data_IF_303324922105
#
_entry.id   IF_303324922105
#
_cell.length_a   1.000
_cell.length_b   1.000
_cell.length_c   1.000
_cell.angle_alpha   90.00
_cell.angle_beta   90.00
_cell.angle_gamma   90.00
#
_symmetry.space_group_name_H-M   'P 1'
#
loop_
_entity.id
_entity.type
_entity.pdbx_description
1 polymer ?
#
# COMPACT_ATOMS: atom_id res chain seq x y z
N UNK A 1 3.25 -1.48 7.98
CA UNK A 1 3.38 -1.61 6.41
C UNK A 1 3.40 0.27 6.06
N UNK A 2 4.65 0.77 4.71
CA UNK A 2 4.45 1.87 4.51
C UNK A 2 3.58 2.08 3.05
N UNK A 3 3.05 3.16 3.18
CA UNK A 3 1.69 3.38 2.71
C UNK A 3 2.25 3.25 0.90
N UNK A 4 3.16 3.14 0.57
CA UNK A 4 3.43 3.18 -0.77
C UNK A 4 3.60 1.64 -1.19
N UNK A 5 3.49 0.63 -0.13
CA UNK A 5 3.53 -1.01 -0.20
C UNK A 5 2.10 -1.25 -0.42
N UNK A 6 1.34 -0.47 0.53
CA UNK A 6 -0.17 -0.87 0.47
C UNK A 6 -0.99 -0.36 -0.66
N UNK A 7 -0.34 0.33 -1.32
CA UNK A 7 -0.51 1.49 -2.33
C UNK A 7 -0.45 0.25 -3.55
N UNK A 8 0.75 -0.30 -3.67
CA UNK A 8 0.78 -1.53 -4.68
C UNK A 8 0.05 -3.03 -4.65
N UNK A 9 -0.05 -3.20 -3.64
CA UNK A 9 -0.82 -4.49 -2.87
C UNK A 9 -1.85 -4.24 -3.52
N UNK A 10 -3.19 -2.66 -2.72
CA UNK A 10 -3.83 -2.89 -3.41
C UNK A 10 -4.32 -2.76 -5.18
N UNK A 11 -3.89 -1.88 -5.77
CA UNK A 11 -3.40 -1.61 -7.29
C UNK A 11 -3.48 -3.07 -7.59
N UNK A 12 -2.45 -4.24 -7.45
CA UNK A 12 -2.26 -5.82 -7.32
C UNK A 12 -3.66 -6.28 -7.41
N UNK A 13 -4.33 -6.12 -6.17
CA UNK A 13 -5.90 -6.82 -6.01
C UNK A 13 -6.93 -5.76 -6.70
N UNK A 14 -6.58 -4.82 -7.32
CA UNK A 14 -7.47 -4.13 -7.86
C UNK A 14 -7.72 -4.90 -9.11
N UNK A 15 -6.74 -5.44 -10.31
CA UNK A 15 -5.88 -6.04 -11.14
C UNK A 15 -6.34 -7.11 -11.36
N UNK A 16 -6.50 -8.01 -10.74
CA UNK A 16 -6.60 -9.24 -10.17
C UNK A 16 -8.42 -9.27 -10.24
N UNK A 17 -9.03 -8.35 -9.75
CA UNK A 17 -10.23 -8.68 -9.90
C UNK A 17 -11.35 -8.31 -11.13
N UNK A 18 -10.58 -7.19 -11.18
CA UNK A 18 -11.16 -5.96 -12.24
C UNK A 18 -10.42 -5.70 -13.49
N UNK A 19 -9.32 -5.51 -13.60
CA UNK A 19 -8.41 -5.46 -14.75
C UNK A 19 -8.33 -5.89 -16.25
N UNK A 20 -9.38 -6.86 -16.40
CA UNK A 20 -10.02 -7.13 -17.41
C UNK A 20 -11.31 -6.27 -17.57
N UNK A 21 -12.21 -5.80 -16.85
CA UNK A 21 -13.45 -5.54 -16.61
C UNK A 21 -13.35 -3.97 -17.15
N UNK A 22 -12.53 -3.20 -16.17
CA UNK A 22 -12.38 -1.84 -16.08
C UNK A 22 -10.78 -1.48 -16.83
N UNK A 23 -10.04 -2.40 -16.93
CA UNK A 23 -8.18 -1.24 -17.14
C UNK A 23 -7.67 -0.90 -15.78
N UNK A 24 -6.78 0.24 -16.48
CA UNK A 24 -6.33 0.71 -15.40
C UNK A 24 -6.77 1.39 -14.29
N UNK A 25 -8.44 1.64 -14.44
CA UNK A 25 -9.18 2.03 -13.44
C UNK A 25 -8.79 0.96 -12.36
N UNK A 26 -9.08 -0.22 -12.38
CA UNK A 26 -9.09 -1.28 -11.34
C UNK A 26 -7.51 -0.99 -10.24
N UNK A 27 -6.78 -0.91 -10.95
CA UNK A 27 -5.58 -0.38 -10.45
C UNK A 27 -5.60 0.75 -9.51
N UNK A 28 -6.00 1.81 -9.87
CA UNK A 28 -5.84 3.05 -9.05
C UNK A 28 -7.37 2.87 -8.26
N UNK A 29 -8.54 2.01 -8.31
CA UNK A 29 -9.69 1.85 -7.25
C UNK A 29 -8.97 0.64 -6.22
N UNK A 30 -8.16 0.06 -6.89
CA UNK A 30 -7.54 -1.07 -5.94
C UNK A 30 -6.57 -0.46 -5.61
N UNK A 31 -5.76 0.75 -5.32
CA UNK A 31 -4.53 1.31 -4.62
C UNK A 31 -5.40 2.42 -3.76
N UNK A 32 -6.62 2.92 -4.19
CA UNK A 32 -7.32 3.83 -2.84
C UNK A 32 -7.91 2.58 -2.01
N UNK A 33 -8.32 1.73 -2.06
CA UNK A 33 -8.89 0.69 -1.53
C UNK A 33 -8.03 0.19 -0.33
N UNK A 34 -6.26 0.08 -0.82
CA UNK A 34 -5.54 -0.04 0.02
C UNK A 34 -5.04 0.60 0.64
N UNK A 35 -5.40 2.08 0.74
CA UNK A 35 -4.56 2.93 1.35
C UNK A 35 -6.25 3.32 2.31
N UNK A 36 -7.37 2.81 2.44
CA UNK A 36 -8.32 3.17 3.08
C UNK A 36 -8.61 2.76 4.91
N UNK A 37 -7.74 1.94 4.89
CA UNK A 37 -7.29 1.29 6.37
C UNK A 37 -6.58 2.46 6.95
N UNK A 38 -5.46 2.99 6.66
CA UNK A 38 -4.52 4.18 6.88
C UNK A 38 -5.22 5.66 7.39
N UNK A 39 -6.33 5.84 6.41
CA UNK A 39 -7.04 6.98 6.45
C UNK A 39 -7.42 7.42 8.46
N UNK A 40 -7.12 6.38 8.97
CA UNK A 40 -7.23 6.67 10.53
C UNK A 40 -6.50 7.52 10.79
N UNK A 41 -5.35 7.83 10.36
CA UNK A 41 -4.27 9.30 10.81
C UNK A 41 -5.25 9.90 10.86
N UNK A 42 -6.11 10.51 10.08
CA UNK A 42 -6.79 11.89 10.52
C UNK A 42 -8.18 11.61 11.49
N UNK A 43 -7.73 10.60 12.37
CA UNK A 43 -8.44 10.80 13.74
C UNK A 43 -7.69 11.69 14.59
N UNK A 44 -6.38 12.04 14.14
CA UNK A 44 -5.14 12.88 15.09
C UNK A 44 -5.67 14.20 14.79
N UNK A 45 -6.44 14.68 14.08
CA UNK A 45 -7.18 15.95 14.21
C UNK A 45 -8.33 15.79 15.49
N UNK A 46 -8.77 14.86 15.75
CA UNK A 46 -10.42 15.18 16.62
C UNK A 46 -9.57 14.45 18.05
N UNK A 47 -8.94 13.63 17.67
CA UNK A 47 -8.61 12.73 19.44
C UNK A 47 -6.98 13.28 19.62
N UNK A 48 -6.94 12.74 21.11
CA UNK A 48 -5.69 13.17 22.06
C UNK A 48 -4.54 12.21 21.08
N UNK A 49 -3.17 12.40 21.11
CA UNK A 49 -1.82 12.12 20.94
C UNK A 49 -2.05 9.99 21.08
N UNK A 50 -2.61 9.92 22.57
CA UNK A 50 -2.76 8.85 22.97
C UNK A 50 -3.71 8.13 22.09
N UNK A 51 -4.51 8.32 22.34
CA UNK A 51 -6.18 7.84 21.86
C UNK A 51 -5.49 7.92 20.14
N UNK A 52 -5.50 8.55 19.41
CA UNK A 52 -5.31 8.90 18.39
C UNK A 52 -4.61 7.61 17.39
N UNK A 53 -3.07 7.19 18.59
CA UNK A 53 -2.30 6.09 18.32
C UNK A 53 -3.00 4.70 18.70
N UNK A 54 -3.91 4.73 19.64
CA UNK A 54 -4.46 3.51 20.04
C UNK A 54 -5.82 3.21 18.91
N UNK A 55 -6.20 4.41 18.12
CA UNK A 55 -7.37 3.58 17.20
C UNK A 55 -6.00 3.61 15.84
N UNK A 56 -5.25 4.06 15.20
CA UNK A 56 -4.69 3.89 14.77
C UNK A 56 -4.15 2.67 14.96
N UNK A 57 -4.15 1.73 13.59
CA UNK A 57 -4.56 0.50 13.64
C UNK A 57 -5.56 -0.28 14.51
N UNK A 58 -6.22 -0.32 15.48
CA UNK A 58 -7.52 -0.31 15.57
C UNK A 58 -8.79 -1.24 14.71
N UNK A 59 -9.70 0.10 14.68
CA UNK A 59 -11.21 -0.78 14.38
C UNK A 59 -10.81 -1.01 12.59
N UNK A 60 -10.46 -0.03 11.95
CA UNK A 60 -10.33 0.03 10.22
C UNK A 60 -9.20 -0.90 9.89
N UNK A 61 -8.46 -1.34 11.20
CA UNK A 61 -7.52 -2.81 10.26
C UNK A 61 -8.19 -3.80 10.91
N UNK A 62 -9.21 -4.20 11.20
CA UNK A 62 -10.11 -5.36 11.96
C UNK A 62 -10.44 -6.18 10.42
N UNK A 63 -10.78 -6.80 10.65
CA UNK A 63 -10.97 -8.54 9.52
C UNK A 63 -12.89 -7.77 9.70
N UNK A 64 -13.47 -7.17 10.54
CA UNK A 64 -14.96 -6.79 10.56
C UNK A 64 -14.94 -5.47 9.78
N UNK A 65 -13.84 -4.67 9.81
CA UNK A 65 -14.27 -3.38 8.66
C UNK A 65 -13.88 -3.94 7.65
N UNK A 66 -13.11 -4.62 7.39
CA UNK A 66 -12.55 -5.57 5.84
C UNK A 66 -14.15 -6.02 5.25
N UNK A 67 -14.76 -6.36 6.11
CA UNK A 67 -15.96 -7.73 5.48
C UNK A 67 -17.06 -6.36 5.31
N UNK A 68 -16.97 -5.95 5.97
CA UNK A 68 -18.41 -4.65 5.97
C UNK A 68 -17.90 -3.56 5.32
N UNK A 69 -17.23 -2.99 5.25
CA UNK A 69 -17.12 -1.63 4.38
C UNK A 69 -16.75 -1.36 3.48
N UNK A 70 -16.45 -2.58 2.48
CA UNK A 70 -16.62 -3.04 1.10
C UNK A 70 -17.78 -2.52 0.49
N UNK A 71 -19.15 -3.36 1.40
CA UNK A 71 -20.23 -3.20 0.53
C UNK A 71 -20.73 -1.75 0.34
N UNK A 72 -20.49 -0.66 1.51
CA UNK A 72 -20.83 0.81 1.55
C UNK A 72 -19.97 1.53 0.35
N UNK A 73 -18.75 0.87 0.18
CA UNK A 73 -17.86 1.82 -0.64
C UNK A 73 -17.73 1.59 -2.15
N UNK A 74 -18.26 0.07 -2.32
CA UNK A 74 -18.50 -0.20 -3.40
C UNK A 74 -19.72 0.18 -3.95
N UNK A 75 -21.04 0.55 -3.20
CA UNK A 75 -21.95 1.08 -3.52
C UNK A 75 -21.89 2.48 -4.34
N UNK A 76 -21.17 2.99 -3.49
CA UNK A 76 -21.12 4.54 -3.46
C UNK A 76 -20.29 4.56 -5.00
N UNK A 77 -19.07 3.62 -5.08
CA UNK A 77 -18.82 3.28 -6.89
C UNK A 77 -19.21 4.01 -7.68
N UNK A 78 -20.18 2.22 -7.32
CA UNK A 78 -21.47 2.24 -8.31
C UNK A 78 -22.46 3.10 -8.62
N UNK A 79 -22.87 3.81 -7.65
CA UNK A 79 -23.64 4.79 -8.00
C UNK A 79 -23.08 6.20 -8.79
N UNK A 80 -21.56 6.35 -8.40
CA UNK A 80 -20.82 6.85 -9.24
C UNK A 80 -20.46 7.04 -10.50
N UNK A 81 -20.55 5.61 -11.09
CA UNK A 81 -20.14 5.64 -12.45
C UNK A 81 -21.67 5.50 -13.20
N UNK A 82 -22.67 4.74 -12.20
CA UNK A 82 -24.16 4.95 -13.03
C UNK A 82 -24.46 6.40 -13.16
N UNK A 83 -23.84 7.45 -12.53
CA UNK A 83 -24.79 9.31 -12.55
C UNK A 83 -23.65 9.67 -13.83
N UNK A 84 -22.97 8.71 -14.41
CA UNK A 84 -22.39 9.48 -15.30
C UNK A 84 -21.40 10.42 -15.45
N UNK A 85 -21.15 11.34 -14.17
CA UNK A 85 -20.82 12.53 -13.60
C UNK A 85 -19.24 12.32 -13.51
N UNK A 86 -18.41 11.26 -13.68
CA UNK A 86 -17.39 11.07 -14.21
C UNK A 86 -16.49 11.21 -15.69
N UNK A 87 -17.91 11.21 -16.55
CA UNK A 87 -17.55 11.46 -18.01
C UNK A 87 -17.60 13.24 -18.42
N UNK A 88 -18.60 13.97 -17.80
CA UNK A 88 -18.75 15.52 -17.95
C UNK A 88 -17.63 16.06 -17.41
N UNK A 89 -17.62 17.13 -19.16
CA UNK A 89 -16.37 17.51 -18.59
C UNK A 89 -15.29 18.83 -17.78
N UNK A 90 -16.28 19.28 -17.10
CA UNK A 90 -15.62 19.72 -15.87
C UNK A 90 -15.16 18.50 -14.80
N UNK A 91 -15.59 17.76 -14.40
CA UNK A 91 -15.31 16.98 -13.75
C UNK A 91 -14.09 16.45 -13.94
N UNK A 92 -13.90 16.37 -15.49
CA UNK A 92 -12.48 15.68 -15.82
C UNK A 92 -11.11 16.73 -15.64
N UNK A 93 -11.91 17.72 -16.04
CA UNK A 93 -10.86 19.28 -15.95
C UNK A 93 -10.47 19.05 -14.19
N UNK A 94 -11.55 19.45 -13.41
CA UNK A 94 -11.22 19.13 -12.07
C UNK A 94 -10.42 18.21 -11.47
N UNK A 95 -10.52 16.70 -12.11
CA UNK A 95 -9.52 15.60 -11.02
C UNK A 95 -8.34 15.70 -12.18
N UNK A 96 -8.36 16.72 -13.39
CA UNK A 96 -6.53 16.78 -13.62
C UNK A 96 -5.76 17.68 -13.11
N UNK A 97 -6.65 18.77 -12.74
CA UNK A 97 -5.87 19.98 -11.71
C UNK A 97 -6.20 19.40 -10.48
N UNK A 98 -6.35 18.68 -9.76
CA UNK A 98 -6.37 18.31 -8.67
C UNK A 98 -5.22 17.25 -8.92
N UNK A 99 -5.06 16.20 -9.48
CA UNK A 99 -3.92 15.34 -9.81
C UNK A 99 -2.61 16.20 -10.31
N UNK A 100 -2.70 17.54 -11.05
CA UNK A 100 -1.60 18.43 -11.39
C UNK A 100 -0.72 19.20 -9.91
N UNK A 101 -1.99 19.33 -9.12
CA UNK A 101 -1.27 19.97 -8.10
C UNK A 101 -0.61 18.98 -7.18
N UNK A 102 -1.12 18.10 -6.80
CA UNK A 102 -0.68 17.26 -5.76
C UNK A 102 1.04 16.57 -6.34
N UNK A 103 0.98 16.43 -7.69
CA UNK A 103 1.90 16.04 -8.40
C UNK A 103 3.26 17.34 -8.26
N UNK A 104 2.68 18.30 -8.58
CA UNK A 104 3.60 19.55 -7.95
C UNK A 104 4.20 19.64 -6.55
N UNK A 105 3.28 19.42 -5.85
CA UNK A 105 3.32 19.38 -4.43
C UNK A 105 4.29 17.94 -4.34
N UNK A 106 4.35 16.75 -4.42
CA UNK A 106 5.41 15.94 -4.61
C UNK A 106 6.58 16.09 -5.10
N UNK A 107 6.70 16.57 -6.18
CA UNK A 107 7.60 16.92 -6.70
C UNK A 107 8.74 17.93 -6.34
N UNK A 108 8.27 18.86 -6.01
CA UNK A 108 8.59 19.95 -5.10
C UNK A 108 9.46 19.43 -3.97
N UNK A 109 8.94 18.70 -3.02
CA UNK A 109 9.45 17.86 -1.58
C UNK A 109 10.55 17.18 -2.51
N UNK A 110 10.66 16.37 -3.39
CA UNK A 110 10.97 15.19 -4.08
C UNK A 110 12.57 16.34 -4.87
N UNK A 111 12.10 17.36 -5.00
CA UNK A 111 13.37 18.04 -5.59
C UNK A 111 14.06 18.33 -4.65
N UNK A 112 13.79 19.29 -3.02
CA UNK A 112 14.31 19.64 -2.55
C UNK A 112 15.54 18.59 -1.47
N UNK A 113 14.22 17.13 -1.72
CA UNK A 113 15.71 16.00 -1.07
C UNK A 113 16.61 15.97 -2.01
N UNK A 114 16.55 15.98 -3.35
CA UNK A 114 17.36 15.66 -4.48
C UNK A 114 18.53 16.64 -4.15
N UNK A 115 18.27 18.31 -3.68
CA UNK A 115 19.24 19.11 -4.05
C UNK A 115 20.27 19.07 -2.79
N UNK A 116 19.11 18.46 -1.59
CA UNK A 116 19.80 17.74 -0.48
C UNK A 116 20.96 16.62 -0.49
N UNK A 117 20.82 15.81 -0.71
CA UNK A 117 21.85 14.29 -1.19
C UNK A 117 22.34 15.08 -2.32
N UNK A 118 22.13 15.12 -3.23
CA UNK A 118 23.31 15.17 -4.83
C UNK A 118 23.33 16.49 -4.87
N UNK A 119 23.36 17.75 -4.77
CA UNK A 119 23.45 19.49 -4.73
C UNK A 119 23.60 19.71 -5.80
N UNK A 120 24.57 19.89 -6.40
CA UNK A 120 24.71 20.72 -8.03
C UNK A 120 24.59 19.91 -9.02
N UNK A 121 23.93 18.72 -8.77
CA UNK A 121 24.23 17.35 -9.77
C UNK A 121 22.48 17.13 -9.80
N UNK A 122 21.91 17.26 -8.79
CA UNK A 122 20.47 17.62 -8.56
C UNK A 122 19.55 17.89 -9.50
N UNK A 123 20.03 19.51 -10.28
CA UNK A 123 19.29 20.17 -11.02
C UNK A 123 18.86 19.68 -12.69
N UNK A 124 20.11 18.50 -12.37
CA UNK A 124 20.01 18.02 -13.98
C UNK A 124 18.58 16.76 -13.41
N UNK A 125 18.20 16.41 -12.57
CA UNK A 125 17.60 15.35 -12.36
C UNK A 125 16.16 16.24 -12.31
N UNK A 126 16.14 17.51 -11.76
CA UNK A 126 15.19 18.02 -11.44
C UNK A 126 14.51 18.50 -12.70
N UNK A 127 15.37 19.01 -13.52
CA UNK A 127 15.13 19.48 -15.03
C UNK A 127 14.45 17.85 -15.96
N UNK A 128 15.12 16.68 -15.72
CA UNK A 128 14.52 15.46 -16.10
C UNK A 128 13.11 14.95 -15.56
N UNK A 129 13.13 15.29 -14.67
CA UNK A 129 11.79 15.13 -13.74
C UNK A 129 10.89 16.22 -14.54
N UNK A 130 11.13 17.07 -14.38
CA UNK A 130 9.75 18.64 -14.80
C UNK A 130 9.46 17.75 -16.54
N UNK A 131 10.37 17.76 -17.39
CA UNK A 131 10.10 17.27 -18.42
C UNK A 131 9.55 15.90 -18.53
N UNK A 132 9.84 14.88 -18.04
CA UNK A 132 8.79 14.03 -17.64
C UNK A 132 7.59 14.04 -17.03
N UNK A 133 6.97 15.06 -16.42
CA UNK A 133 5.95 15.36 -15.75
C UNK A 133 5.17 15.89 -17.21
N UNK A 134 5.74 16.92 -17.18
CA UNK A 134 5.52 17.85 -18.30
C UNK A 134 4.76 17.02 -19.50
N UNK A 135 5.30 16.14 -20.18
CA UNK A 135 5.07 15.03 -21.22
C UNK A 135 3.63 13.79 -20.23
N UNK A 136 3.79 13.63 -19.41
CA UNK A 136 2.59 12.99 -18.26
C UNK A 136 1.73 14.11 -17.99
N UNK A 137 1.62 14.81 -18.25
CA UNK A 137 0.20 15.60 -17.66
C UNK A 137 -0.13 15.87 -19.12
N UNK A 138 0.60 16.22 -20.52
CA UNK A 138 0.08 16.40 -21.74
C UNK A 138 -0.54 15.21 -22.73
N UNK A 139 0.07 14.05 -22.02
CA UNK A 139 -0.59 12.88 -22.33
C UNK A 139 -1.89 12.72 -21.40
N UNK A 140 -2.24 12.65 -20.21
CA UNK A 140 -3.05 12.31 -19.13
C UNK A 140 -4.26 13.82 -19.80
N UNK A 141 -3.87 15.17 -20.15
CA UNK A 141 -4.81 15.88 -20.47
C UNK A 141 -5.25 15.40 -21.77
N UNK A 142 -4.91 15.10 -23.27
CA UNK A 142 -5.09 14.38 -24.28
C UNK A 142 -6.07 13.03 -24.11
N UNK A 143 -5.73 12.13 -23.27
CA UNK A 143 -6.63 10.73 -23.12
C UNK A 143 -7.34 11.18 -22.17
N UNK A 144 -7.79 11.76 -20.85
CA UNK A 144 -8.46 12.06 -19.91
C UNK A 144 -9.73 13.17 -20.01
N UNK A 145 -8.65 14.38 -20.16
CA UNK A 145 -9.74 14.96 -20.06
C UNK A 145 -10.45 15.48 -21.72
N UNK A 146 -9.78 15.55 -22.53
CA UNK A 146 -10.37 15.53 -24.39
C UNK A 146 -11.35 14.15 -24.56
N UNK A 147 -10.78 12.88 -24.05
CA UNK A 147 -11.47 11.90 -24.33
C UNK A 147 -12.95 11.15 -23.92
N UNK A 148 -13.73 11.18 -23.97
CA UNK A 148 -14.94 10.78 -23.63
C UNK A 148 -14.56 8.80 -22.76
N UNK A 149 -14.69 9.12 -21.73
CA UNK A 149 -14.52 7.94 -21.10
C UNK A 149 -15.08 6.44 -20.70
N UNK A 150 -15.22 5.44 -21.39
CA UNK A 150 -15.68 4.16 -21.18
C UNK A 150 -16.57 4.02 -19.93
N UNK A 151 -17.82 3.63 -20.62
CA UNK A 151 -18.93 3.28 -18.80
C UNK A 151 -18.14 2.01 -18.34
N UNK A 152 -17.83 1.59 -17.61
CA UNK A 152 -16.85 0.54 -16.63
C UNK A 152 -18.28 -0.83 -16.75
N UNK A 153 -17.94 -1.66 -17.36
CA UNK A 153 -18.91 -2.92 -17.20
C UNK A 153 -19.47 -3.66 -16.26
N UNK A 154 -18.52 -3.05 -14.67
CA UNK A 154 -18.72 -3.85 -13.40
C UNK A 154 -19.57 -3.86 -12.85
N UNK A 155 -20.20 -4.79 -12.56
CA UNK A 155 -21.22 -5.08 -11.61
C UNK A 155 -20.99 -4.25 -9.92
N UNK A 156 -22.09 -4.27 -9.21
CA UNK A 156 -22.32 -4.17 -8.00
C UNK A 156 -20.92 -5.04 -6.83
N UNK A 157 -21.17 -6.12 -6.88
CA UNK A 157 -20.45 -7.51 -6.25
C UNK A 157 -19.12 -7.35 -7.15
N UNK A 158 -19.03 -7.04 -8.54
CA UNK A 158 -17.47 -6.59 -8.89
C UNK A 158 -16.64 -5.54 -7.70
N UNK A 159 -17.21 -4.61 -7.68
CA UNK A 159 -16.42 -3.50 -6.97
C UNK A 159 -16.61 -3.90 -5.51
N UNK A 160 -17.75 -4.58 -4.85
CA UNK A 160 -17.27 -4.92 -3.37
C UNK A 160 -16.04 -6.31 -3.29
N UNK A 161 -16.21 -6.87 -4.13
CA UNK A 161 -14.92 -7.78 -4.52
C UNK A 161 -13.65 -7.03 -4.22
N UNK A 162 -13.32 -6.13 -4.65
CA UNK A 162 -11.95 -5.30 -5.47
C UNK A 162 -11.88 -4.80 -4.07
N UNK A 163 -12.73 -3.78 -3.57
CA UNK A 163 -12.73 -3.24 -1.83
C UNK A 163 -12.42 -4.02 -0.92
N UNK A 164 -12.82 -5.66 -0.97
CA UNK A 164 -12.85 -6.20 -0.02
C UNK A 164 -11.33 -6.94 -0.24
N UNK A 165 -11.00 -7.65 -1.30
CA UNK A 165 -9.68 -8.02 -1.31
C UNK A 165 -8.44 -6.83 -1.06
N UNK A 166 -8.72 -5.51 -1.33
CA UNK A 166 -7.70 -4.63 -1.44
C UNK A 166 -7.56 -4.02 0.44
N UNK A 167 -8.99 -3.72 1.09
CA UNK A 167 -9.06 -3.40 2.30
C UNK A 167 -8.25 -4.74 3.18
N UNK A 168 -8.60 -6.25 2.85
CA UNK A 168 -8.48 -7.04 3.72
C UNK A 168 -6.89 -7.23 4.06
N UNK A 169 -6.37 -7.08 2.38
CA UNK A 169 -4.46 -7.37 2.00
C UNK A 169 -3.74 -6.51 3.50
N UNK A 170 -4.07 -5.34 3.33
CA UNK A 170 -3.94 -4.08 3.81
C UNK A 170 -3.10 -4.66 5.29
N UNK A 171 -4.23 -4.87 6.40
CA UNK A 171 -3.78 -5.16 7.92
C UNK A 171 -3.40 -6.92 7.99
N UNK A 172 -3.64 -7.51 6.99
CA UNK A 172 -2.94 -8.88 6.90
C UNK A 172 -1.50 -8.57 6.96
N UNK A 173 -0.61 -7.86 5.70
CA UNK A 173 0.47 -6.96 5.71
C UNK A 173 0.91 -6.38 6.94
N UNK A 174 0.03 -5.53 7.46
CA UNK A 174 0.64 -4.94 8.69
C UNK A 174 0.85 -5.72 9.70
N UNK A 175 0.17 -6.69 10.22
CA UNK A 175 0.67 -8.40 10.80
C UNK A 175 1.58 -8.31 11.26
N UNK A 176 2.41 -8.59 9.87
CA UNK A 176 3.84 -9.40 9.26
C UNK A 176 4.61 -8.12 10.06
N UNK A 177 4.45 -7.08 10.29
CA UNK A 177 5.27 -5.77 10.76
C UNK A 177 5.42 -5.67 12.28
N UNK A 178 6.70 -5.33 12.58
CA UNK A 178 6.83 -4.92 14.32
C UNK A 178 5.50 -3.75 14.75
N UNK A 179 4.67 -3.43 13.98
CA UNK A 179 3.99 -2.68 14.92
C UNK A 179 1.95 -3.53 14.77
N UNK A 180 2.31 -4.07 14.49
CA UNK A 180 0.98 -5.45 14.51
C UNK A 180 -0.14 -4.82 14.08
N UNK A 181 -1.33 -5.26 13.77
CA UNK A 181 -3.04 -4.70 13.63
C UNK A 181 -3.33 -5.63 14.65
N UNK A 182 -4.52 -5.05 14.73
CA UNK A 182 -5.84 -5.50 15.78
C UNK A 182 -6.81 -6.28 14.70
N UNK A 183 -6.80 -7.42 14.39
CA UNK A 183 -7.11 -7.83 13.38
C UNK A 183 -8.52 -8.38 13.92
N UNK A 184 -8.52 -8.73 15.21
CA UNK A 184 -10.38 -9.38 15.42
C UNK A 184 -11.09 -8.03 16.66
N UNK A 185 -10.28 -7.29 16.57
CA UNK A 185 -11.40 -5.84 17.04
C UNK A 185 -12.83 -6.06 16.24
N UNK A 186 -13.48 -5.73 17.21
CA UNK A 186 -13.69 -5.68 18.66
C UNK A 186 -14.08 -6.57 19.61
N UNK A 187 -13.55 -8.04 19.09
CA UNK A 187 -13.55 -9.08 19.66
C UNK A 187 -12.37 -9.32 20.45
N UNK A 188 -11.22 -8.55 20.01
CA UNK A 188 -10.15 -8.93 21.14
C UNK A 188 -9.58 -7.28 20.55
N UNK A 189 -8.68 -7.00 22.07
CA UNK A 189 -8.02 -5.96 21.81
C UNK A 189 -6.55 -5.79 21.87
N UNK A 190 -6.12 -7.69 21.15
CA UNK A 190 -4.77 -8.00 21.40
C UNK A 190 -4.52 -7.54 19.59
N UNK A 191 -3.47 -7.26 20.34
CA UNK A 191 -2.03 -6.55 18.41
C UNK A 191 -1.38 -7.94 17.89
N UNK A 192 -1.80 -8.29 16.61
CA UNK A 192 -1.07 -9.86 15.66
C UNK A 192 0.28 -9.05 15.79
N UNK A 193 1.30 -9.10 15.94
CA UNK A 193 2.93 -8.69 15.29
C UNK A 193 3.37 -9.92 14.56
N UNK A 194 3.89 -10.18 13.62
CA UNK A 194 4.41 -11.30 13.46
C UNK A 194 5.80 -10.81 13.35
N UNK A 195 6.14 -9.28 12.82
CA UNK A 195 7.79 -8.52 12.69
C UNK A 195 8.57 -9.36 11.82
N UNK A 196 7.72 -10.18 10.94
CA UNK A 196 8.98 -10.85 10.06
C UNK A 196 9.33 -9.82 8.79
N UNK A 197 8.96 -8.46 8.43
CA UNK A 197 9.20 -8.01 7.42
C UNK A 197 9.37 -6.12 8.00
N UNK A 198 10.21 -5.72 7.64
CA UNK A 198 10.52 -4.49 8.14
C UNK A 198 9.39 -3.43 7.62
N UNK A 199 8.92 -2.39 8.29
CA UNK A 199 8.24 -1.11 7.84
C UNK A 199 8.17 -0.77 6.20
N UNK A 200 9.36 -0.30 6.10
CA UNK A 200 9.66 0.04 4.82
C UNK A 200 10.88 -0.57 4.03
N UNK A 201 10.64 -1.68 3.37
CA UNK A 201 11.27 -2.45 2.33
C UNK A 201 11.55 -2.28 1.01
N UNK A 202 12.25 -1.61 0.98
CA UNK A 202 12.82 -1.82 -0.99
C UNK A 202 13.03 -2.44 -1.94
N UNK A 203 13.49 -3.55 -1.20
CA UNK A 203 13.66 -4.95 -1.88
C UNK A 203 12.34 -5.78 -2.08
N UNK A 204 10.99 -5.60 -0.90
CA UNK A 204 10.02 -6.41 -1.38
C UNK A 204 9.40 -4.91 -2.57
N UNK A 205 9.41 -4.04 -2.29
CA UNK A 205 8.51 -2.82 -2.53
C UNK A 205 8.59 -2.71 -4.12
N UNK A 206 9.85 -2.31 -4.65
CA UNK A 206 10.23 -1.45 -6.07
C UNK A 206 9.95 -2.78 -7.17
N UNK A 207 10.30 -4.28 -6.87
CA UNK A 207 10.14 -5.14 -7.69
C UNK A 207 8.46 -5.53 -7.80
N UNK A 208 7.93 -4.87 -7.10
CA UNK A 208 6.43 -5.20 -7.06
C UNK A 208 5.69 -4.03 -7.67
N UNK A 209 6.06 -3.21 -7.11
CA UNK A 209 5.56 -1.70 -8.10
C UNK A 209 6.03 -1.45 -9.50
N UNK A 210 7.21 -1.94 -9.97
CA UNK A 210 7.82 -2.29 -11.68
C UNK A 210 6.74 -2.89 -12.14
N UNK A 211 5.88 -4.30 -11.67
CA UNK A 211 5.39 -4.94 -12.29
C UNK A 211 3.68 -4.27 -12.03
N UNK A 212 3.03 -3.84 -11.18
CA UNK A 212 2.06 -3.09 -11.47
C UNK A 212 1.88 -1.49 -11.93
N UNK A 213 3.09 -0.92 -12.22
CA UNK A 213 3.42 0.01 -13.18
C UNK A 213 3.51 -0.41 -14.75
N UNK A 214 4.40 -1.90 -14.60
CA UNK A 214 4.53 -1.94 -16.23
C UNK A 214 3.25 -2.58 -16.56
N UNK A 215 2.27 -3.34 -15.83
CA UNK A 215 0.58 -3.82 -16.29
C UNK A 215 -0.12 -2.49 -16.87
N UNK A 216 -0.21 -1.43 -16.03
CA UNK A 216 -0.63 -0.34 -16.41
C UNK A 216 0.05 0.05 -18.14
N UNK A 217 0.85 -0.35 -18.79
CA UNK A 217 0.94 0.34 -20.11
C UNK A 217 0.49 -0.82 -21.00
N UNK A 218 -0.24 -1.68 -20.60
CA UNK A 218 -0.62 -2.81 -21.63
C UNK A 218 -2.84 -2.99 -21.98
N UNK A 219 -2.95 -2.99 -22.72
CA UNK A 219 -4.56 -3.13 -23.00
C UNK A 219 -5.39 -4.19 -22.23
N UNK A 220 -6.11 -3.45 -21.78
CA UNK A 220 -6.96 -4.84 -20.29
C UNK A 220 -7.89 -5.97 -20.94
N UNK A 221 -7.42 -6.05 -22.51
CA UNK A 221 -8.00 -7.48 -23.17
C UNK A 221 -6.42 -8.82 -23.21
N UNK A 222 -5.06 -7.79 -23.21
CA UNK A 222 -4.09 -8.45 -23.49
C UNK A 222 -3.95 -9.42 -21.90
N UNK A 223 -3.54 -10.31 -22.40
CA UNK A 223 -3.19 -11.47 -21.80
C UNK A 223 -1.55 -11.50 -20.83
N UNK A 224 -0.54 -10.01 -20.96
CA UNK A 224 0.36 -9.73 -20.42
C UNK A 224 0.25 -9.22 -19.31
N UNK A 225 -1.13 -8.63 -19.30
CA UNK A 225 -1.06 -7.46 -17.96
C UNK A 225 -1.54 -8.66 -17.11
N UNK A 226 -2.25 -9.94 -16.86
CA UNK A 226 -2.09 -11.10 -15.86
C UNK A 226 -1.18 -11.64 -15.63
N UNK A 227 -0.49 -12.06 -16.66
CA UNK A 227 0.95 -12.53 -16.46
C UNK A 227 1.91 -11.14 -15.78
N UNK A 228 2.01 -10.79 -15.88
CA UNK A 228 3.28 -9.48 -15.10
C UNK A 228 2.51 -9.42 -13.78
N UNK A 229 1.23 -8.81 -13.43
CA UNK A 229 0.79 -8.62 -12.25
C UNK A 229 1.00 -10.27 -11.24
N UNK A 230 1.18 -11.23 -11.99
CA UNK A 230 0.81 -12.61 -11.54
C UNK A 230 2.16 -13.04 -11.04
N UNK A 231 3.37 -12.17 -12.09
CA UNK A 231 4.70 -12.49 -11.53
C UNK A 231 5.01 -11.65 -10.64
N UNK A 232 4.46 -10.16 -10.66
CA UNK A 232 4.59 -9.43 -9.15
C UNK A 232 3.99 -10.03 -7.94
N UNK A 233 2.86 -10.71 -7.90
CA UNK A 233 2.21 -11.06 -6.42
C UNK A 233 3.01 -12.71 -6.46
N UNK A 234 3.79 -13.06 -7.27
CA UNK A 234 4.50 -14.81 -7.11
C UNK A 234 5.58 -14.17 -6.60
N UNK A 235 6.37 -13.04 -6.80
CA UNK A 235 7.39 -12.57 -6.01
C UNK A 235 7.62 -12.14 -4.89
N UNK A 236 6.10 -11.35 -4.52
CA UNK A 236 5.65 -10.55 -3.23
C UNK A 236 5.44 -11.73 -2.26
N UNK A 237 5.04 -13.00 -2.58
CA UNK A 237 4.84 -14.50 -1.87
C UNK A 237 5.47 -14.80 -1.46
N UNK A 238 6.62 -14.91 -2.52
CA UNK A 238 7.67 -15.75 -2.23
C UNK A 238 8.63 -14.96 -1.26
N UNK A 239 9.01 -14.19 -1.33
CA UNK A 239 9.76 -12.92 -0.53
C UNK A 239 9.06 -13.00 0.96
N UNK A 240 7.68 -12.68 0.77
CA UNK A 240 7.23 -13.00 2.38
C UNK A 240 7.31 -14.37 2.91
N UNK A 241 7.21 -15.37 2.30
CA UNK A 241 7.86 -16.99 2.92
C UNK A 241 9.30 -16.87 3.05
N UNK A 242 10.01 -16.23 2.25
CA UNK A 242 11.75 -16.30 2.67
C UNK A 242 11.61 -15.29 4.01
N UNK A 243 10.82 -14.53 4.12
CA UNK A 243 11.32 -13.72 5.40
C UNK A 243 10.76 -14.38 6.88
N UNK A 244 9.93 -14.94 6.59
CA UNK A 244 9.24 -15.78 7.64
C UNK A 244 10.70 -17.06 8.12
N UNK A 245 10.72 -17.57 6.98
CA UNK A 245 11.93 -18.54 7.17
C UNK A 245 13.19 -17.64 7.90
N UNK A 246 13.74 -16.57 7.77
CA UNK A 246 14.66 -16.21 8.06
C UNK A 246 14.27 -15.60 9.62
N UNK A 247 12.73 -14.89 9.74
CA UNK A 247 12.72 -14.65 11.09
C UNK A 247 13.01 -16.13 12.09
N UNK A 248 12.41 -16.56 11.25
CA UNK A 248 12.66 -17.97 12.49
C UNK A 248 13.94 -18.76 12.59
N UNK A 249 15.07 -18.51 11.73
CA UNK A 249 16.39 -18.79 12.22
C UNK A 249 16.90 -17.65 12.93
N UNK A 250 16.46 -16.25 13.07
CA UNK A 250 17.16 -15.41 13.63
C UNK A 250 16.31 -15.70 15.08
N UNK A 251 15.30 -15.80 14.88
CA UNK A 251 14.73 -16.20 16.71
C UNK A 251 15.55 -17.65 17.36
N UNK A 252 15.67 -18.60 16.56
CA UNK A 252 16.71 -19.47 17.28
C UNK A 252 18.16 -19.60 17.77
N UNK A 253 18.68 -18.77 16.21
CA UNK A 253 19.39 -17.94 16.72
C UNK A 253 20.00 -17.08 18.49
N UNK A 254 19.11 -16.11 18.59
CA UNK A 254 18.92 -15.54 19.46
C UNK A 254 18.83 -16.20 20.80
N UNK A 255 17.60 -17.26 20.83
CA UNK A 255 16.64 -17.84 21.99
C UNK A 255 18.64 -18.75 22.45
N UNK A 256 19.43 -19.46 21.22
CA UNK A 256 20.31 -19.77 21.64
C UNK A 256 21.24 -19.27 22.11
N UNK A 257 21.82 -18.34 21.51
CA UNK A 257 22.62 -16.96 22.62
C UNK A 257 22.74 -16.49 24.31
N UNK A 258 21.24 -16.33 24.26
CA UNK A 258 21.06 -15.80 24.95
C UNK A 258 20.85 -17.14 26.45
N UNK A 259 20.54 -18.09 25.92
CA UNK A 259 20.52 -19.32 27.10
C UNK A 259 22.48 -19.47 27.07
N UNK A 260 22.98 -19.60 26.26
CA UNK A 260 24.19 -19.65 26.18
C UNK A 260 25.20 -18.53 27.38
N UNK A 261 24.46 -17.38 26.88
CA UNK A 261 24.93 -16.35 27.94
C UNK A 261 23.99 -16.27 29.51
N UNK A 262 23.24 -17.42 29.91
CA UNK A 262 22.64 -17.46 30.94
C UNK A 262 22.09 -15.99 31.52
N UNK A 263 21.24 -15.02 30.52
CA UNK A 263 20.39 -14.16 30.63
C UNK A 263 19.26 -14.52 30.87
N UNK A 264 18.40 -14.28 32.05
CA UNK A 264 17.44 -14.90 32.52
C UNK A 264 16.29 -13.64 31.48
N UNK A 265 15.53 -14.08 31.03
CA UNK A 265 14.33 -13.39 29.83
C UNK A 265 13.02 -14.01 30.15
N UNK A 266 12.26 -13.16 30.19
CA UNK A 266 10.34 -13.14 30.12
C UNK A 266 9.92 -13.49 28.71
N UNK A 267 10.39 -12.05 27.77
CA UNK A 267 10.14 -12.37 26.19
C UNK A 267 11.00 -11.77 25.70
N UNK A 268 10.94 -12.57 24.30
CA UNK A 268 11.93 -11.79 23.02
C UNK A 268 11.02 -11.47 21.84
N UNK A 269 11.24 -10.23 21.45
CA UNK A 269 11.42 -9.71 20.22
C UNK A 269 12.00 -9.21 19.57
N UNK A 270 12.15 -10.22 18.24
CA UNK A 270 12.90 -9.99 17.24
C UNK A 270 12.47 -9.32 15.79
N UNK A 271 13.10 -8.20 15.45
CA UNK A 271 12.81 -7.90 14.24
C UNK A 271 13.88 -7.02 13.36
N UNK A 272 13.52 -7.12 12.18
CA UNK A 272 14.45 -6.77 10.86
C UNK A 272 14.65 -5.59 11.04
N UNK A 273 16.15 -4.36 10.59
CA UNK A 273 16.43 -3.25 10.75
C UNK A 273 15.54 -2.00 9.38
N UNK A 274 15.52 -1.10 9.58
CA UNK A 274 14.31 -0.34 8.09
C UNK A 274 15.26 -0.42 7.38
N UNK A 275 14.61 -0.91 5.94
CA UNK A 275 15.20 -1.08 5.07
C UNK A 275 15.49 -2.15 4.26
N UNK A 276 15.68 -3.21 5.26
CA UNK A 276 16.62 -4.49 5.02
C UNK A 276 15.92 -5.63 5.14
N UNK A 277 15.63 -7.31 4.97
CA UNK A 277 15.64 -7.83 5.55
C UNK A 277 16.94 -8.98 6.42
N UNK A 278 17.95 -8.40 6.46
CA UNK A 278 19.19 -9.07 6.62
C UNK A 278 20.25 -8.52 7.86
N UNK A 279 19.82 -7.48 8.21
CA UNK A 279 20.67 -7.37 9.26
C UNK A 279 18.88 -6.93 10.37
N UNK A 280 19.40 -7.71 11.77
CA UNK A 280 18.13 -7.97 12.89
C UNK A 280 18.63 -7.61 14.50
N UNK A 281 17.81 -7.00 15.03
CA UNK A 281 17.98 -6.63 16.36
C UNK A 281 17.18 -7.69 17.24
N UNK A 282 17.28 -7.93 18.24
CA UNK A 282 16.27 -8.43 19.11
C UNK A 282 16.06 -7.69 20.84
N UNK A 283 15.42 -7.34 21.17
CA UNK A 283 14.93 -7.04 22.74
C UNK A 283 14.29 -8.23 23.42
N UNK A 284 15.24 -8.44 24.29
CA UNK A 284 15.00 -9.57 25.59
C UNK A 284 14.47 -8.79 26.84
N UNK A 285 12.97 -9.00 27.16
CA UNK A 285 12.76 -8.45 28.23
C UNK A 285 12.69 -8.91 29.60
N UNK A 286 13.28 -8.55 30.58
CA UNK A 286 13.62 -9.46 32.00
C UNK A 286 12.75 -8.84 33.10
N UNK A 287 12.39 -9.24 34.37
CA UNK A 287 11.38 -8.82 35.44
C UNK A 287 12.74 -7.86 36.23
N UNK A 288 13.96 -7.74 35.68
CA UNK A 288 15.10 -7.59 36.75
C UNK A 288 15.53 -5.76 36.11
N UNK A 289 14.90 -4.81 36.56
CA UNK A 289 15.19 -3.63 36.04
C UNK A 289 16.56 -3.06 36.15
#
# INVERSE_FOLDING_TARGET
MDSLTQLVLGAACGEVVLGRKIGNKALVLGAIGGTIPDLDVLSSFFLNQLDALAFHRGPMHSLLFACIFPFIIGFFVKKFYDSGIFNKKGYRIFGFIFGLVIFLGIGSILSIILVFILQSTAYIFILLLAIFGFLFFRYIFFNYVNKTQEIPTATYLDYVKLFFLSILTHPLLDSLTTFGTQLFWPFSNERIAISNIAIVDPIYTFPFLGCVIACGFYARTDKKRSWIIGIGILVSSLYMIATLFTKSNVDHVFEKNLQASSIPYTRTLTTPTILNNILWYAIAESDSA
#
